data_IF_484900598466
#
_entry.id   IF_484900598466
#
_cell.length_a   1.000
_cell.length_b   1.000
_cell.length_c   1.000
_cell.angle_alpha   90.00
_cell.angle_beta   90.00
_cell.angle_gamma   90.00
#
_symmetry.space_group_name_H-M   'P 1'
#
loop_
_entity.id
_entity.type
_entity.pdbx_description
1 polymer ?
#
# COMPACT_ATOMS: atom_id res chain seq x y z
N UNK A 1 0.76 11.70 -9.54
CA UNK A 1 0.41 12.72 -9.26
C UNK A 1 2.23 13.88 -9.49
N UNK A 2 2.83 12.91 -7.99
CA UNK A 2 3.85 14.07 -7.71
C UNK A 2 5.33 14.11 -9.11
N UNK A 3 5.64 12.75 -9.97
CA UNK A 3 5.99 12.76 -11.11
C UNK A 3 5.32 13.55 -12.05
N UNK A 4 4.42 13.51 -12.11
CA UNK A 4 3.49 14.50 -12.98
C UNK A 4 3.94 15.99 -13.02
N UNK A 5 3.69 16.24 -11.39
CA UNK A 5 4.19 17.42 -11.23
C UNK A 5 5.16 17.41 -11.50
N UNK A 6 6.46 17.23 -11.25
CA UNK A 6 8.01 17.45 -11.70
C UNK A 6 8.12 17.50 -12.88
N UNK A 7 7.88 16.69 -13.70
CA UNK A 7 7.78 16.88 -15.18
C UNK A 7 7.21 17.86 -16.24
N UNK A 8 6.00 18.23 -15.64
CA UNK A 8 5.17 19.44 -16.21
C UNK A 8 5.40 20.44 -15.74
N UNK A 9 5.48 20.55 -14.65
CA UNK A 9 5.73 22.05 -13.38
C UNK A 9 7.28 22.23 -13.47
N UNK A 10 8.17 21.53 -12.96
CA UNK A 10 9.47 21.63 -12.39
C UNK A 10 10.37 21.66 -13.83
N UNK A 11 9.84 21.10 -15.00
CA UNK A 11 11.23 20.55 -16.09
C UNK A 11 11.64 19.77 -15.36
N UNK A 12 11.74 18.81 -14.17
CA UNK A 12 12.90 18.18 -13.49
C UNK A 12 12.48 16.54 -13.77
N UNK A 13 13.50 15.61 -13.97
CA UNK A 13 13.35 13.93 -13.49
C UNK A 13 12.32 13.37 -12.93
N UNK A 14 11.20 12.37 -13.42
CA UNK A 14 10.87 11.49 -12.19
C UNK A 14 11.68 10.40 -11.44
N UNK A 15 11.12 11.27 -10.02
CA UNK A 15 11.26 9.80 -9.09
C UNK A 15 11.36 8.87 -9.28
N UNK A 16 12.05 7.33 -9.06
CA UNK A 16 12.03 5.76 -9.49
C UNK A 16 11.42 5.47 -8.39
N UNK A 17 10.18 4.76 -8.52
CA UNK A 17 9.83 4.06 -7.11
C UNK A 17 10.81 3.59 -6.13
N UNK A 18 10.20 3.72 -4.88
CA UNK A 18 11.13 3.01 -4.03
C UNK A 18 12.33 4.20 -3.68
N UNK A 19 12.49 5.35 -4.39
CA UNK A 19 13.66 5.85 -3.97
C UNK A 19 13.40 7.18 -2.75
N UNK A 20 14.68 7.13 -2.13
CA UNK A 20 14.47 7.73 -0.83
C UNK A 20 14.06 9.40 -1.04
N UNK A 21 13.91 9.73 -2.28
CA UNK A 21 13.26 10.75 -2.68
C UNK A 21 11.81 10.54 -2.83
N UNK A 22 11.67 9.92 -3.11
CA UNK A 22 9.94 9.59 -4.03
C UNK A 22 9.24 9.16 -2.21
N UNK A 23 9.59 8.58 -1.94
CA UNK A 23 9.62 7.81 -0.27
C UNK A 23 9.19 8.92 1.16
N UNK A 24 10.58 10.20 0.79
CA UNK A 24 10.80 11.54 1.80
C UNK A 24 9.15 12.17 1.08
N UNK A 25 9.26 12.69 -0.11
CA UNK A 25 8.10 13.30 -0.36
C UNK A 25 6.85 12.96 -0.19
N UNK A 26 6.09 11.53 -0.29
CA UNK A 26 5.35 10.67 0.06
C UNK A 26 4.91 11.40 1.10
N UNK A 27 5.65 10.68 2.09
CA UNK A 27 6.06 10.66 3.65
C UNK A 27 5.72 12.24 4.09
N UNK A 28 6.30 13.12 3.55
CA UNK A 28 6.12 14.64 3.68
C UNK A 28 4.67 15.12 3.73
N UNK A 29 4.17 15.01 2.54
CA UNK A 29 2.45 15.16 1.72
C UNK A 29 1.68 14.11 2.92
N UNK A 30 1.86 13.24 3.41
CA UNK A 30 0.78 12.51 3.92
C UNK A 30 0.91 12.84 5.56
N UNK A 31 2.32 13.49 5.87
CA UNK A 31 2.04 14.18 7.56
C UNK A 31 1.36 15.31 7.25
N UNK A 32 1.06 15.94 6.77
CA UNK A 32 0.18 17.38 6.14
C UNK A 32 -1.19 16.88 6.49
N UNK A 33 -1.91 15.52 6.45
CA UNK A 33 -3.09 15.08 6.01
C UNK A 33 -3.43 14.29 7.57
N UNK A 34 -2.29 14.21 8.53
CA UNK A 34 -1.84 13.44 9.74
C UNK A 34 -2.70 13.64 10.38
N UNK A 35 -3.81 12.90 11.01
CA UNK A 35 -5.31 12.87 11.59
C UNK A 35 -6.37 13.21 10.93
N UNK A 36 -6.54 13.57 9.79
CA UNK A 36 -7.31 13.62 9.24
C UNK A 36 -8.23 12.00 8.72
N UNK A 37 -9.14 12.59 8.57
CA UNK A 37 -10.06 11.10 7.98
C UNK A 37 -9.75 10.75 6.48
N UNK A 38 -9.31 9.08 6.32
CA UNK A 38 -9.37 8.52 5.25
C UNK A 38 -10.51 8.96 4.57
N UNK A 39 -10.91 8.97 3.11
CA UNK A 39 -11.94 9.17 2.45
C UNK A 39 -11.72 8.98 0.97
N UNK A 40 -11.63 7.89 0.28
CA UNK A 40 -11.24 7.36 -0.49
C UNK A 40 -12.71 6.92 -1.48
N UNK A 41 -12.75 7.99 -2.88
CA UNK A 41 -14.23 7.84 -3.68
C UNK A 41 -13.38 6.89 -4.79
N UNK A 42 -14.33 6.03 -5.03
CA UNK A 42 -14.05 4.98 -5.85
C UNK A 42 -15.28 4.78 -7.22
N UNK A 43 -15.75 5.77 -7.18
CA UNK A 43 -16.61 5.71 -7.99
C UNK A 43 -16.20 6.47 -9.66
N UNK A 44 -16.57 7.05 -10.35
CA UNK A 44 -16.40 7.56 -11.58
C UNK A 44 -15.18 6.37 -12.82
N UNK A 45 -14.34 7.54 -12.70
CA UNK A 45 -12.97 6.79 -13.18
C UNK A 45 -12.83 6.13 -12.59
N UNK A 46 -11.91 5.69 -11.11
CA UNK A 46 -11.70 5.11 -10.25
C UNK A 46 -12.63 3.59 -10.27
N UNK A 47 -13.96 3.27 -10.52
CA UNK A 47 -14.58 2.65 -10.38
C UNK A 47 -13.87 0.93 -10.75
N UNK A 48 -13.30 0.89 -12.11
CA UNK A 48 -12.74 -0.37 -12.86
C UNK A 48 -11.29 -0.73 -11.90
N UNK A 49 -10.69 0.36 -11.95
CA UNK A 49 -9.61 -0.05 -11.38
C UNK A 49 -9.94 -0.31 -9.33
N UNK A 50 -11.23 -0.23 -8.96
CA UNK A 50 -11.07 -0.35 -7.70
C UNK A 50 -12.09 -2.01 -7.55
N UNK A 51 -12.79 -2.24 -8.70
CA UNK A 51 -13.05 -3.86 -8.90
C UNK A 51 -12.03 -5.04 -9.39
N UNK A 52 -10.85 -3.97 -9.67
CA UNK A 52 -9.80 -4.87 -10.16
C UNK A 52 -8.99 -5.06 -8.94
N UNK A 53 -8.87 -4.25 -8.00
CA UNK A 53 -8.02 -4.54 -6.73
C UNK A 53 -8.79 -5.29 -6.11
N UNK A 54 -10.31 -5.16 -5.93
CA UNK A 54 -10.84 -5.72 -4.56
C UNK A 54 -10.79 -7.29 -5.70
N UNK A 55 -11.04 -7.34 -6.77
CA UNK A 55 -10.63 -9.14 -7.44
C UNK A 55 -9.24 -9.71 -6.89
N UNK A 56 -8.65 -8.30 -7.10
CA UNK A 56 -6.62 -9.22 -6.60
C UNK A 56 -6.92 -9.55 -4.98
N UNK A 57 -7.26 -9.21 -4.51
CA UNK A 57 -7.20 -8.68 -2.86
C UNK A 57 -7.92 -9.88 -2.26
N UNK A 58 -9.27 -10.63 -3.07
CA UNK A 58 -9.77 -11.92 -3.10
C UNK A 58 -8.63 -12.86 -3.81
N UNK A 59 -8.26 -12.98 -4.11
CA UNK A 59 -7.41 -14.00 -5.75
C UNK A 59 -6.36 -15.10 -4.85
N UNK A 60 -6.88 -15.82 -4.86
CA UNK A 60 -5.97 -16.87 -4.06
C UNK A 60 -4.58 -16.78 -5.35
N UNK A 61 -3.05 -17.27 -4.77
CA UNK A 61 -1.86 -16.94 -5.40
C UNK A 61 -0.65 -17.66 -4.82
N UNK A 62 0.56 -17.86 -5.28
CA UNK A 62 1.38 -18.71 -5.05
C UNK A 62 1.09 -19.82 -4.33
N UNK A 63 2.43 -20.58 -4.25
CA UNK A 63 2.76 -22.25 -3.78
C UNK A 63 1.40 -22.24 -2.39
N UNK A 64 1.56 -21.59 -1.66
CA UNK A 64 0.78 -21.66 -0.66
C UNK A 64 -0.84 -21.23 -0.75
N UNK A 65 -1.44 -20.96 -2.12
CA UNK A 65 -2.43 -20.86 -2.33
C UNK A 65 -3.23 -20.21 -1.64
N UNK A 66 -2.39 -18.83 -0.69
CA UNK A 66 -3.33 -17.59 0.01
C UNK A 66 -3.97 -16.53 -0.59
N UNK A 67 -5.05 -15.51 -0.43
CA UNK A 67 -5.03 -14.39 -1.04
C UNK A 67 -4.90 -13.26 0.49
N UNK A 68 -4.92 -12.16 -0.38
CA UNK A 68 -4.55 -11.14 1.19
C UNK A 68 -5.72 -11.17 2.07
N UNK A 69 -7.26 -11.87 1.86
CA UNK A 69 -8.39 -12.09 2.91
C UNK A 69 -8.06 -12.90 4.24
N UNK A 70 -7.07 -14.07 3.07
CA UNK A 70 -6.81 -14.89 4.48
C UNK A 70 -6.02 -14.44 5.62
N UNK A 71 -5.19 -13.54 5.57
CA UNK A 71 -4.67 -13.50 6.48
C UNK A 71 -5.17 -11.94 7.40
N UNK A 72 -5.59 -10.93 6.28
CA UNK A 72 -6.29 -10.06 7.12
C UNK A 72 -7.43 -9.72 7.10
N UNK A 73 -8.63 -10.65 6.95
CA UNK A 73 -9.98 -10.82 7.26
C UNK A 73 -9.99 -12.05 7.89
N UNK A 74 -10.01 -13.31 7.48
CA UNK A 74 -10.58 -14.36 8.52
C UNK A 74 -9.49 -14.56 9.73
N UNK A 75 -8.20 -13.91 9.05
CA UNK A 75 -6.92 -14.41 10.52
C UNK A 75 -6.48 -13.53 10.96
N UNK A 76 -7.83 -12.08 11.12
CA UNK A 76 -7.03 -11.01 11.91
C UNK A 76 -6.96 -10.98 12.91
N UNK A 77 -6.29 -10.79 13.63
CA UNK A 77 -5.65 -10.51 15.36
C UNK A 77 -4.81 -11.82 15.57
N UNK A 78 -4.58 -12.69 14.54
CA UNK A 78 -3.56 -13.98 15.12
C UNK A 78 -2.50 -13.79 14.91
N UNK A 79 -1.38 -14.64 15.02
CA UNK A 79 -0.12 -13.68 14.69
C UNK A 79 0.75 -15.19 13.42
N UNK A 80 1.54 -13.95 13.33
CA UNK A 80 2.22 -15.20 11.96
C UNK A 80 3.61 -14.67 12.76
N UNK A 81 4.29 -15.84 12.83
CA UNK A 81 5.82 -15.20 13.91
C UNK A 81 6.03 -14.12 14.61
N UNK A 82 6.21 -13.37 15.03
CA UNK A 82 6.18 -12.52 16.03
C UNK A 82 5.31 -11.37 15.12
N UNK A 83 4.80 -10.79 14.29
CA UNK A 83 3.63 -10.12 13.71
C UNK A 83 2.63 -10.87 13.78
N UNK A 84 1.81 -9.86 14.23
CA UNK A 84 0.49 -9.66 14.26
C UNK A 84 -0.51 -9.11 12.93
N UNK A 85 -0.98 -9.69 12.81
CA UNK A 85 -2.09 -9.92 11.47
C UNK A 85 -2.61 -8.92 11.68
N UNK A 86 -2.52 -7.66 10.79
CA UNK A 86 -3.67 -6.58 11.02
C UNK A 86 -4.83 -6.29 10.08
N UNK A 87 -6.08 -5.77 9.79
CA UNK A 87 -6.91 -5.39 9.21
C UNK A 87 -6.23 -5.61 7.09
N UNK A 88 -5.23 -4.83 7.32
CA UNK A 88 -4.21 -4.50 5.96
C UNK A 88 -4.89 -3.22 5.83
N UNK A 89 -5.08 -2.49 6.57
CA UNK A 89 -5.39 -1.22 6.19
C UNK A 89 -3.88 -0.03 5.96
N UNK A 90 -4.28 0.52 4.96
CA UNK A 90 -3.05 1.38 4.77
C UNK A 90 -2.83 3.00 5.07
N UNK A 91 -3.42 3.52 6.14
CA UNK A 91 -3.51 4.30 6.78
C UNK A 91 -2.28 5.12 6.70
N UNK A 92 -1.47 4.26 7.41
CA UNK A 92 -0.01 4.45 7.98
C UNK A 92 0.65 4.87 7.07
N UNK A 93 0.72 4.32 5.52
CA UNK A 93 2.00 4.22 4.79
C UNK A 93 2.16 5.89 4.31
N UNK A 94 3.31 6.02 3.65
CA UNK A 94 4.31 5.62 4.00
C UNK A 94 4.80 4.55 5.12
N UNK A 95 5.39 3.64 5.81
CA UNK A 95 5.84 3.23 6.56
C UNK A 95 7.15 3.41 7.20
N UNK A 96 7.99 3.41 8.36
CA UNK A 96 8.81 3.28 8.68
C UNK A 96 8.67 1.56 9.40
N UNK A 97 9.90 0.39 8.68
CA UNK A 97 9.65 -0.79 9.43
C UNK A 97 11.12 -0.82 9.89
N UNK A 98 10.83 -1.66 11.27
CA UNK A 98 12.85 -1.79 11.71
C UNK A 98 13.07 -2.73 10.61
N UNK A 99 12.34 -4.09 10.46
CA UNK A 99 12.89 -4.71 9.23
C UNK A 99 13.73 -4.21 7.96
N UNK A 100 12.86 -3.38 7.45
CA UNK A 100 13.54 -2.41 6.56
C UNK A 100 14.18 -1.56 7.18
N UNK A 101 15.17 -0.91 8.01
CA UNK A 101 15.90 -0.41 8.40
C UNK A 101 15.32 1.20 7.61
N UNK A 102 14.10 1.32 7.37
CA UNK A 102 13.91 2.61 6.12
C UNK A 102 12.45 2.42 6.37
N UNK A 103 11.98 3.40 5.28
CA UNK A 103 10.58 3.45 5.08
C UNK A 103 10.67 2.86 3.38
N UNK A 104 8.99 2.37 3.48
CA UNK A 104 8.72 2.12 2.29
C UNK A 104 6.93 2.22 2.08
N UNK A 105 6.93 1.86 0.87
CA UNK A 105 5.86 2.28 0.32
C UNK A 105 4.50 0.81 0.85
N UNK A 106 3.59 1.09 0.47
CA UNK A 106 2.48 -0.31 0.56
C UNK A 106 2.56 -1.29 -0.81
N UNK A 107 3.77 -0.83 -1.81
CA UNK A 107 4.20 -1.37 -3.06
C UNK A 107 5.17 -2.34 -2.24
N UNK A 108 6.37 -2.17 -1.15
CA UNK A 108 7.20 -2.75 -0.83
C UNK A 108 6.83 -3.59 0.35
N UNK A 109 5.37 -3.54 1.13
CA UNK A 109 4.51 -4.07 2.02
C UNK A 109 3.75 -5.38 1.05
N UNK A 110 3.41 -5.39 -0.39
CA UNK A 110 2.41 -6.20 -0.97
C UNK A 110 3.83 -7.16 -1.34
N UNK A 111 4.85 -6.60 -2.17
CA UNK A 111 5.79 -7.89 -2.53
C UNK A 111 6.60 -8.92 -1.15
N UNK A 112 6.24 -7.90 -0.24
CA UNK A 112 6.81 -8.84 0.58
C UNK A 112 5.85 -9.88 1.23
N UNK A 113 4.84 -9.24 1.30
CA UNK A 113 3.02 -10.77 1.22
C UNK A 113 3.33 -11.45 0.14
N UNK A 114 3.96 -11.30 -1.16
CA UNK A 114 3.74 -12.21 -2.10
C UNK A 114 4.95 -13.15 -1.50
N UNK A 115 5.83 -12.43 -1.20
CA UNK A 115 6.94 -13.28 -0.69
C UNK A 115 6.81 -14.46 -0.02
N UNK A 116 6.01 -14.41 1.17
CA UNK A 116 5.87 -14.67 2.49
C UNK A 116 4.40 -16.35 1.68
N UNK A 117 3.62 -15.88 1.08
CA UNK A 117 2.94 -16.98 0.64
C UNK A 117 3.29 -17.65 -1.46
N UNK A 118 4.86 -17.40 -1.30
CA UNK A 118 6.06 -17.95 -2.47
C UNK A 118 4.62 -17.44 -3.45
N UNK A 119 4.40 -16.30 -3.67
CA UNK A 119 3.95 -16.00 -5.07
C UNK A 119 5.05 -14.98 -5.87
N UNK A 120 5.11 -14.94 -6.92
CA UNK A 120 5.98 -14.22 -7.62
C UNK A 120 5.46 -12.72 -7.60
N UNK A 121 6.48 -11.87 -6.64
CA UNK A 121 6.13 -10.23 -6.58
C UNK A 121 5.96 -9.66 -8.16
N UNK A 122 5.22 -8.72 -7.90
CA UNK A 122 5.03 -7.58 -9.22
C UNK A 122 6.03 -6.13 -9.09
N UNK A 123 6.50 -5.84 -10.32
CA UNK A 123 7.13 -4.57 -10.17
C UNK A 123 6.57 -3.65 -9.54
N UNK A 124 7.03 -2.69 -9.01
CA UNK A 124 6.99 -1.51 -8.52
C UNK A 124 5.99 -0.69 -9.45
N UNK A 125 4.98 -0.09 -8.85
CA UNK A 125 4.41 0.55 -9.93
C UNK A 125 3.56 -0.12 -10.69
N UNK A 126 3.36 -1.25 -10.77
CA UNK A 126 2.31 -2.79 -11.98
C UNK A 126 1.17 -1.84 -11.46
N UNK A 127 0.40 -1.78 -12.56
CA UNK A 127 -1.18 -1.86 -12.51
C UNK A 127 -2.34 -2.20 -11.32
N UNK A 128 -1.53 -3.44 -11.19
CA UNK A 128 -2.35 -4.16 -10.29
C UNK A 128 -1.95 -3.89 -8.62
N UNK A 129 -0.85 -3.71 -8.81
CA UNK A 129 -0.42 -3.36 -7.16
C UNK A 129 -1.14 -1.43 -6.71
N UNK A 130 -1.45 -1.18 -8.06
CA UNK A 130 -2.05 0.53 -8.32
C UNK A 130 -3.55 0.09 -7.59
N UNK A 131 -4.06 -0.93 -8.36
CA UNK A 131 -5.71 -0.85 -8.12
C UNK A 131 -5.68 -1.52 -6.84
N UNK A 132 -4.90 -2.46 -6.33
CA UNK A 132 -4.82 -2.92 -4.88
C UNK A 132 -4.65 -2.13 -4.46
N UNK A 133 -3.93 -0.68 -4.36
CA UNK A 133 -3.72 -0.01 -3.13
C UNK A 133 -4.91 1.13 -3.05
N UNK A 134 -5.61 1.04 -4.66
CA UNK A 134 -6.91 1.85 -4.19
C UNK A 134 -7.84 1.15 -2.86
N UNK A 135 -7.98 -0.53 -3.48
CA UNK A 135 -8.78 -1.35 -2.90
C UNK A 135 -8.27 -0.95 -1.10
N UNK A 136 -7.23 -0.95 -0.85
CA UNK A 136 -6.63 -1.52 0.44
C UNK A 136 -7.19 -0.23 1.06
N UNK A 137 -6.82 0.97 0.35
CA UNK A 137 -7.14 2.54 1.27
C UNK A 137 -7.97 2.99 0.89
N UNK A 138 -9.60 2.39 0.25
CA UNK A 138 -10.89 2.24 0.33
C UNK A 138 -11.11 1.63 1.54
N UNK A 139 -10.73 0.40 1.87
CA UNK A 139 -11.18 -0.30 2.90
C UNK A 139 -10.56 0.52 4.44
N UNK A 140 -9.80 1.51 4.58
CA UNK A 140 -9.65 2.28 5.63
C UNK A 140 -10.43 3.12 5.77
N UNK A 141 -11.23 3.62 4.92
CA UNK A 141 -12.25 5.04 4.79
C UNK A 141 -13.04 5.04 6.14
N UNK A 142 -12.87 6.35 7.13
CA UNK A 142 -13.55 6.28 8.13
C UNK A 142 -12.10 6.69 9.25
N UNK A 143 -10.80 5.68 9.00
CA UNK A 143 -9.62 5.93 10.22
C UNK A 143 -9.26 7.24 10.06
N UNK A 144 -7.92 7.23 10.76
CA UNK A 144 -7.42 8.82 10.56
C UNK A 144 -6.25 8.70 9.89
N UNK A 145 -5.61 9.04 9.52
CA UNK A 145 -4.12 8.90 8.27
C UNK A 145 -3.44 9.23 9.77
N UNK A 146 -2.17 8.08 9.42
CA UNK A 146 -1.22 8.14 10.42
C UNK A 146 -0.19 8.18 9.80
N UNK A 147 -0.01 8.19 8.64
CA UNK A 147 1.58 8.10 8.07
C UNK A 147 1.77 9.49 8.45
N UNK A 148 3.40 9.52 8.36
CA UNK A 148 4.34 8.08 8.03
C UNK A 148 3.98 7.50 9.74
N UNK A 149 4.63 6.32 9.91
CA UNK A 149 4.17 5.52 10.74
C UNK A 149 5.20 4.65 11.07
N UNK A 150 4.76 3.76 12.21
CA UNK A 150 6.47 3.17 12.38
C UNK A 150 5.76 1.46 12.57
N UNK A 151 6.18 0.74 12.33
CA UNK A 151 6.01 -0.84 12.28
C UNK A 151 7.35 -1.73 12.87
N UNK A 152 7.34 -3.15 13.36
CA UNK A 152 8.58 -4.00 13.84
C UNK A 152 8.40 -4.30 12.71
#
# INVERSE_FOLDING_TARGET
VINMCRETAMGAKPYKWESRDMLGITAYIRMQSRGSRVNVAVDGKASAAFERGKKLYYQRVGQLDMSCAHCHEDNYGNYIRADMLSQGNINGFPTYRLKWNGVGSTHRRFRGCMKNIRAKPLPYGHEDYVALELYTAWRGNGLKVEAPAYRN
#
